data_IF_509163556495
#
_entry.id   IF_509163556495
#
_cell.length_a   1.000
_cell.length_b   1.000
_cell.length_c   1.000
_cell.angle_alpha   90.00
_cell.angle_beta   90.00
_cell.angle_gamma   90.00
#
_symmetry.space_group_name_H-M   'P 1'
#
loop_
_entity.id
_entity.type
_entity.pdbx_description
1 polymer ?
#
# COMPACT_ATOMS: atom_id res chain seq x y z
N UNK A 1 -8.32 -4.35 1.56
CA UNK A 1 -9.42 -5.16 1.39
C UNK A 1 -9.16 -7.02 1.67
N UNK A 2 -7.58 -7.38 2.21
CA UNK A 2 -7.51 -8.77 2.31
C UNK A 2 -8.14 -8.90 3.82
N UNK A 3 -8.22 -7.89 4.84
CA UNK A 3 -9.01 -8.47 5.93
C UNK A 3 -10.53 -8.54 5.82
N UNK A 4 -11.02 -7.84 4.98
CA UNK A 4 -12.70 -7.92 4.85
C UNK A 4 -12.63 -9.57 4.04
N UNK A 5 -11.78 -9.98 3.09
CA UNK A 5 -11.53 -11.39 2.47
C UNK A 5 -11.54 -12.36 3.88
N UNK A 6 -10.41 -12.57 4.65
CA UNK A 6 -9.88 -13.01 5.46
C UNK A 6 -11.39 -13.31 6.27
N UNK A 7 -11.69 -12.05 6.73
CA UNK A 7 -13.31 -12.43 7.64
C UNK A 7 -14.38 -12.91 7.64
N UNK A 8 -14.41 -12.78 6.09
CA UNK A 8 -15.98 -13.24 5.03
C UNK A 8 -15.25 -14.88 4.92
N UNK A 9 -14.38 -15.14 4.83
CA UNK A 9 -13.67 -16.93 4.54
C UNK A 9 -13.74 -17.38 6.06
N UNK A 10 -13.13 -16.71 6.94
CA UNK A 10 -12.81 -17.39 8.51
C UNK A 10 -14.37 -17.80 8.75
N UNK A 11 -13.65 -19.39 9.37
CA UNK A 11 -14.76 -20.90 9.55
C UNK A 11 -15.77 -20.32 8.64
N UNK A 12 -15.48 -21.22 7.74
CA UNK A 12 -16.72 -21.02 6.48
C UNK A 12 -16.92 -21.47 5.13
N UNK A 13 -17.04 -22.17 4.84
CA UNK A 13 -17.04 -22.69 3.18
C UNK A 13 -16.63 -21.82 2.31
N UNK A 14 -15.69 -21.88 1.22
CA UNK A 14 -15.47 -20.89 0.08
C UNK A 14 -16.51 -20.43 -0.28
N UNK A 15 -17.59 -21.06 -0.71
CA UNK A 15 -18.71 -20.75 -1.08
C UNK A 15 -19.50 -19.44 -0.74
N UNK A 16 -19.84 -20.14 0.29
CA UNK A 16 -20.44 -19.18 1.48
C UNK A 16 -19.85 -18.13 2.14
N UNK A 17 -18.39 -18.11 2.23
CA UNK A 17 -17.42 -17.06 2.50
C UNK A 17 -17.93 -16.05 1.11
N UNK A 18 -17.25 -16.08 -0.28
CA UNK A 18 -17.35 -15.83 -1.38
C UNK A 18 -18.34 -15.09 -1.66
N UNK A 19 -20.20 -15.18 -0.68
CA UNK A 19 -21.21 -14.54 -0.75
C UNK A 19 -21.34 -13.42 0.20
N UNK A 20 -20.72 -13.87 1.07
CA UNK A 20 -20.34 -12.34 2.20
C UNK A 20 -19.57 -11.79 1.40
N UNK A 21 -17.95 -11.85 1.43
CA UNK A 21 -16.99 -11.02 1.30
C UNK A 21 -17.82 -10.33 -0.30
N UNK A 22 -18.44 -10.61 -1.38
CA UNK A 22 -18.99 -10.12 -2.48
C UNK A 22 -19.89 -8.94 -2.04
N UNK A 23 -20.67 -9.01 -1.04
CA UNK A 23 -21.58 -8.05 0.04
C UNK A 23 -20.87 -6.83 0.36
N UNK A 24 -19.64 -7.31 1.54
CA UNK A 24 -19.23 -6.64 2.39
C UNK A 24 -18.21 -5.97 1.41
N UNK A 25 -17.47 -5.95 0.44
CA UNK A 25 -16.66 -5.23 -0.70
C UNK A 25 -17.52 -4.25 -1.09
N UNK A 26 -18.30 -4.48 -1.30
CA UNK A 26 -19.70 -3.56 -2.35
C UNK A 26 -19.76 -2.35 -1.25
N UNK A 27 -20.01 -3.02 0.04
CA UNK A 27 -19.86 -1.59 1.47
C UNK A 27 -19.16 -1.27 0.97
N UNK A 28 -17.84 -1.56 1.19
CA UNK A 28 -16.45 -1.11 1.35
C UNK A 28 -16.33 0.26 0.45
N UNK A 29 -17.09 -0.58 -1.06
CA UNK A 29 -16.49 0.54 -2.25
C UNK A 29 -17.66 1.79 -2.25
N UNK A 30 -18.85 1.87 -1.21
CA UNK A 30 -19.51 2.66 -1.75
C UNK A 30 -19.57 3.11 0.16
N UNK A 31 -18.37 3.45 0.36
CA UNK A 31 -18.29 4.15 1.91
C UNK A 31 -19.13 3.68 3.29
N UNK A 32 -19.90 2.45 2.47
CA UNK A 32 -20.78 2.04 4.22
C UNK A 32 -20.33 1.22 4.91
N UNK A 33 -19.16 1.31 5.55
CA UNK A 33 -18.04 0.61 6.36
C UNK A 33 -18.77 0.31 7.96
N UNK A 34 -19.57 0.86 8.15
CA UNK A 34 -20.27 0.89 9.04
C UNK A 34 -21.28 -0.57 9.02
N UNK A 35 -21.62 -0.40 7.82
CA UNK A 35 -22.46 -2.20 8.11
C UNK A 35 -21.51 -3.00 7.86
N UNK A 36 -20.28 -3.22 7.27
CA UNK A 36 -19.67 -4.04 7.27
C UNK A 36 -19.03 -4.37 8.87
N UNK A 37 -19.01 -3.33 10.07
CA UNK A 37 -18.28 -3.58 11.27
C UNK A 37 -19.21 -4.66 11.92
N UNK A 38 -20.69 -3.66 11.64
CA UNK A 38 -21.94 -4.59 12.11
C UNK A 38 -21.93 -5.90 11.93
N UNK A 39 -21.48 -6.29 10.48
CA UNK A 39 -21.70 -7.84 10.41
C UNK A 39 -20.46 -8.77 10.84
N UNK A 40 -19.21 -8.30 10.78
CA UNK A 40 -18.13 -8.65 11.44
C UNK A 40 -18.08 -8.62 12.67
N UNK A 41 -19.07 -7.74 13.77
CA UNK A 41 -19.11 -7.61 14.75
C UNK A 41 -20.42 -9.03 15.62
N UNK A 42 -21.14 -8.87 14.68
CA UNK A 42 -22.17 -10.65 14.65
C UNK A 42 -21.31 -11.61 14.78
N UNK A 43 -20.39 -11.53 13.75
CA UNK A 43 -19.95 -12.89 13.72
C UNK A 43 -18.61 -12.64 14.43
N UNK A 44 -18.20 -11.98 15.38
CA UNK A 44 -17.47 -11.88 16.41
C UNK A 44 -17.79 -12.45 17.97
N UNK A 45 -19.20 -12.10 17.61
CA UNK A 45 -20.06 -12.48 19.02
C UNK A 45 -20.99 -13.90 18.82
N UNK A 46 -20.70 -14.32 17.19
CA UNK A 46 -21.32 -16.20 16.93
C UNK A 46 -20.25 -16.58 17.12
N UNK A 47 -18.83 -16.71 16.94
CA UNK A 47 -17.37 -17.29 17.00
C UNK A 47 -17.18 -17.64 18.45
N UNK A 48 -17.56 -16.32 19.55
CA UNK A 48 -17.07 -16.19 20.73
C UNK A 48 -15.29 -15.24 20.44
N UNK A 49 -15.16 -15.22 22.03
CA UNK A 49 -13.46 -15.04 21.80
C UNK A 49 -12.65 -16.07 21.39
N UNK A 50 -11.44 -15.54 20.71
CA UNK A 50 -10.24 -16.65 20.73
C UNK A 50 -9.87 -16.79 22.04
N UNK A 51 -9.33 -18.41 21.78
CA UNK A 51 -8.29 -18.63 23.24
C UNK A 51 -6.71 -17.80 22.99
N UNK A 52 -6.62 -18.24 24.50
CA UNK A 52 -5.06 -16.93 24.43
C UNK A 52 -3.97 -17.65 23.24
N UNK A 53 -3.93 -19.01 23.62
CA UNK A 53 -3.03 -19.98 22.59
C UNK A 53 -3.38 -20.18 21.06
N UNK A 54 -4.71 -19.52 20.83
CA UNK A 54 -5.17 -19.59 19.07
C UNK A 54 -3.99 -19.18 18.09
N UNK A 55 -3.83 -19.90 17.09
CA UNK A 55 -3.28 -19.68 16.24
C UNK A 55 -3.74 -17.92 15.60
N UNK A 56 -2.51 -18.12 14.47
CA UNK A 56 -2.49 -16.64 13.79
C UNK A 56 -3.97 -16.88 12.61
N UNK A 57 -4.13 -18.07 12.42
CA UNK A 57 -5.37 -19.08 11.24
C UNK A 57 -6.41 -19.11 12.12
N UNK A 58 -6.45 -18.74 13.47
CA UNK A 58 -7.90 -19.40 14.16
C UNK A 58 -8.68 -18.35 13.31
N UNK A 59 -9.93 -18.89 12.86
CA UNK A 59 -11.04 -17.77 12.36
C UNK A 59 -11.21 -16.34 13.49
N UNK A 60 -11.32 -16.90 14.97
CA UNK A 60 -12.21 -15.94 15.63
C UNK A 60 -10.82 -14.69 16.10
N UNK A 61 -9.65 -15.08 15.58
CA UNK A 61 -8.26 -14.81 15.38
C UNK A 61 -8.67 -13.49 14.69
N UNK A 62 -8.82 -14.24 12.99
CA UNK A 62 -8.93 -13.07 11.82
C UNK A 62 -10.13 -12.17 12.12
N UNK A 63 -11.39 -12.76 12.60
CA UNK A 63 -12.58 -12.06 12.98
C UNK A 63 -12.57 -10.93 13.65
N UNK A 64 -11.75 -11.06 14.64
CA UNK A 64 -11.38 -9.86 15.96
C UNK A 64 -10.68 -8.76 15.56
N UNK A 65 -9.53 -9.23 14.57
CA UNK A 65 -8.22 -8.91 13.89
C UNK A 65 -8.81 -7.72 12.95
N UNK A 66 -9.56 -8.41 12.02
CA UNK A 66 -10.40 -7.28 11.38
C UNK A 66 -11.30 -6.39 11.64
N UNK A 67 -12.13 -6.99 12.68
CA UNK A 67 -13.02 -5.90 13.54
C UNK A 67 -12.47 -4.82 14.29
N UNK A 68 -11.16 -4.91 15.26
CA UNK A 68 -10.68 -4.10 15.24
C UNK A 68 -9.75 -2.88 14.36
N UNK A 69 -9.54 -3.63 13.10
CA UNK A 69 -8.96 -2.83 12.02
C UNK A 69 -10.11 -1.78 11.59
N UNK A 70 -11.03 -2.84 11.11
CA UNK A 70 -11.96 -1.92 10.48
C UNK A 70 -12.79 -0.50 11.40
N UNK A 71 -12.85 -0.90 12.85
CA UNK A 71 -12.82 0.22 13.86
C UNK A 71 -11.77 1.36 13.97
N UNK A 72 -10.92 0.91 13.53
CA UNK A 72 -10.22 2.06 13.98
C UNK A 72 -9.24 2.93 12.71
N UNK A 73 -10.02 2.31 11.91
CA UNK A 73 -9.65 2.81 10.09
C UNK A 73 -10.97 3.37 9.51
N UNK A 74 -12.22 3.42 10.36
CA UNK A 74 -13.63 3.57 9.71
C UNK A 74 -13.48 5.32 9.10
N UNK A 75 -12.63 5.96 9.83
CA UNK A 75 -12.94 7.51 9.50
C UNK A 75 -12.06 7.21 8.06
N UNK A 76 -11.39 6.83 7.92
CA UNK A 76 -10.05 6.60 6.79
C UNK A 76 -10.71 6.01 5.70
N UNK A 77 -12.12 5.48 5.73
CA UNK A 77 -12.24 4.29 4.61
C UNK A 77 -13.40 5.04 4.30
N UNK A 78 -13.09 6.20 3.04
CA UNK A 78 -14.15 7.12 2.42
C UNK A 78 -13.96 6.76 0.79
N UNK A 79 -13.59 6.01 0.67
CA UNK A 79 -13.66 5.65 -1.33
C UNK A 79 -14.31 6.31 -2.25
N UNK A 80 -15.76 6.65 -1.49
CA UNK A 80 -16.48 7.51 -2.27
C UNK A 80 -15.82 8.49 -2.70
N UNK A 81 -15.20 9.11 -1.46
CA UNK A 81 -14.86 10.70 -1.85
C UNK A 81 -13.59 10.75 -2.32
N UNK A 82 -12.66 9.53 -2.47
CA UNK A 82 -11.00 9.63 -2.63
C UNK A 82 -11.48 9.09 -4.13
N UNK A 83 -12.55 8.45 -4.62
CA UNK A 83 -12.66 8.37 -6.01
C UNK A 83 -12.97 9.91 -6.78
N UNK A 84 -13.81 10.24 -5.78
CA UNK A 84 -14.49 11.73 -6.80
C UNK A 84 -13.10 12.80 -7.07
N UNK A 85 -12.63 12.84 -5.64
CA UNK A 85 -10.46 13.46 -6.16
C UNK A 85 -9.87 12.61 -6.69
N UNK A 86 -10.39 11.84 -7.36
CA UNK A 86 -9.17 11.10 -8.38
C UNK A 86 -7.81 10.64 -7.42
N UNK A 87 -8.07 10.21 -6.08
CA UNK A 87 -7.01 10.01 -4.96
C UNK A 87 -7.25 8.39 -5.13
N UNK A 88 -5.73 7.62 -5.29
CA UNK A 88 -5.46 6.58 -5.29
C UNK A 88 -6.64 5.73 -4.18
N UNK A 89 -6.89 5.16 -4.33
CA UNK A 89 -8.10 3.59 -3.55
C UNK A 89 -7.07 2.46 -3.02
N UNK A 90 -6.23 1.87 -3.79
CA UNK A 90 -5.03 1.15 -3.35
C UNK A 90 -3.80 1.01 -3.34
N UNK A 91 -3.23 0.38 -2.42
CA UNK A 91 -1.88 0.86 -1.92
C UNK A 91 -0.76 -0.15 -3.26
N UNK A 92 -1.87 -0.78 -4.34
CA UNK A 92 -1.20 -1.08 -5.53
C UNK A 92 -0.03 -0.19 -6.38
N UNK A 93 0.30 1.39 -6.57
CA UNK A 93 0.42 2.67 -7.10
C UNK A 93 2.07 2.42 -6.23
N UNK A 94 1.86 2.33 -5.06
CA UNK A 94 2.83 2.80 -3.49
C UNK A 94 3.95 1.02 -4.02
N UNK A 95 3.21 0.23 -3.92
CA UNK A 95 3.87 -0.77 -3.85
C UNK A 95 4.50 -1.21 -4.89
N UNK A 96 3.95 -0.72 -6.26
CA UNK A 96 4.63 -0.97 -7.82
C UNK A 96 5.91 0.16 -7.49
N UNK A 97 5.58 1.23 -6.88
CA UNK A 97 6.94 2.43 -6.56
C UNK A 97 8.03 1.70 -5.90
N UNK A 98 7.72 1.07 -4.66
CA UNK A 98 8.40 0.71 -4.20
C UNK A 98 9.37 -0.76 -4.51
N UNK A 99 8.83 -1.69 -5.56
CA UNK A 99 9.16 -2.42 -6.09
C UNK A 99 10.44 -2.23 -7.18
N UNK A 100 9.97 -0.87 -7.67
CA UNK A 100 10.82 -0.51 -8.92
C UNK A 100 12.04 0.10 -8.09
N UNK A 101 11.84 0.93 -7.13
CA UNK A 101 13.01 1.52 -6.48
C UNK A 101 14.24 0.33 -5.61
N UNK A 102 13.14 -0.57 -5.18
CA UNK A 102 13.99 -1.61 -4.71
C UNK A 102 14.99 -2.63 -5.54
N UNK A 103 14.47 -2.65 -7.13
CA UNK A 103 15.38 -3.08 -8.30
C UNK A 103 16.76 -1.98 -8.15
N UNK A 104 16.30 -1.22 -8.00
CA UNK A 104 17.85 -0.14 -7.75
C UNK A 104 19.02 -0.07 -6.74
N UNK A 105 18.33 -0.19 -5.65
CA UNK A 105 18.49 0.19 -3.77
C UNK A 105 18.79 -1.24 -3.69
N UNK A 106 18.66 -2.24 -3.69
CA UNK A 106 18.45 -3.69 -2.70
C UNK A 106 19.02 -4.58 -3.70
N UNK A 107 19.89 -5.48 -3.43
CA UNK A 107 20.54 -6.44 -4.00
C UNK A 107 21.92 -7.23 -3.47
N UNK A 108 22.30 -8.31 -3.84
CA UNK A 108 23.54 -8.95 -3.51
C UNK A 108 24.88 -7.57 -3.93
N UNK A 109 25.87 -7.48 -3.36
CA UNK A 109 26.94 -6.20 -3.42
C UNK A 109 26.38 -4.90 -3.80
N UNK A 110 24.97 -4.59 -3.22
CA UNK A 110 24.66 -3.07 -3.02
C UNK A 110 24.83 -3.00 -2.05
N UNK A 111 26.14 -2.23 -1.60
CA UNK A 111 25.89 -0.95 -0.18
C UNK A 111 26.10 0.64 -0.48
N UNK A 112 25.55 0.98 0.63
CA UNK A 112 25.50 2.60 0.41
C UNK A 112 25.67 3.05 1.78
N UNK A 113 26.80 4.58 1.66
CA UNK A 113 26.51 4.83 2.67
C UNK A 113 25.05 5.55 2.82
N UNK A 114 24.96 6.46 4.35
CA UNK A 114 23.58 7.25 4.66
C UNK A 114 22.91 8.03 3.43
N UNK A 115 24.27 9.08 3.86
CA UNK A 115 24.02 10.33 2.10
C UNK A 115 23.92 9.44 0.80
N UNK A 116 24.70 8.08 0.46
CA UNK A 116 24.65 7.97 -1.31
C UNK A 116 23.59 7.31 -1.31
N UNK A 117 22.92 6.20 -0.18
CA UNK A 117 21.52 5.52 -0.59
C UNK A 117 20.39 6.77 -0.82
N UNK A 118 20.20 7.34 0.09
CA UNK A 118 19.50 8.84 -0.23
C UNK A 118 19.66 9.37 -1.60
N UNK A 119 20.55 9.61 -1.93
CA UNK A 119 20.97 10.50 -3.26
C UNK A 119 20.70 9.42 -4.24
N UNK A 120 20.66 8.10 -4.12
CA UNK A 120 20.30 7.22 -4.99
C UNK A 120 18.80 6.89 -5.03
N UNK A 121 18.34 6.89 -3.98
CA UNK A 121 16.42 6.73 -3.65
C UNK A 121 15.71 8.18 -4.47
N UNK A 122 16.55 9.28 -4.11
CA UNK A 122 15.79 10.59 -5.16
C UNK A 122 16.26 10.42 -6.30
N UNK A 123 17.49 10.16 -7.22
CA UNK A 123 17.41 10.33 -8.39
C UNK A 123 16.96 9.03 -8.97
N UNK A 124 16.49 7.78 -8.49
CA UNK A 124 15.47 6.73 -9.19
C UNK A 124 13.74 6.93 -8.59
N UNK A 125 13.74 8.28 -7.50
CA UNK A 125 12.44 8.27 -7.55
C UNK A 125 11.95 9.48 -8.96
N UNK A 126 13.11 10.76 -9.13
CA UNK A 126 13.17 11.21 -9.96
C UNK A 126 12.84 10.39 -11.60
N UNK A 127 13.75 9.54 -11.68
CA UNK A 127 13.47 8.70 -12.73
C UNK A 127 12.26 8.11 -13.13
N UNK A 128 11.47 7.94 -12.03
CA UNK A 128 10.30 7.36 -11.76
C UNK A 128 9.37 8.17 -11.93
N UNK A 129 9.51 9.35 -12.13
CA UNK A 129 8.59 10.64 -11.71
C UNK A 129 7.57 10.73 -13.00
N UNK A 130 6.18 10.81 -13.30
CA UNK A 130 5.68 11.77 -14.52
C UNK A 130 5.75 13.05 -14.36
N UNK A 131 6.19 13.45 -13.22
CA UNK A 131 7.05 15.14 -13.52
C UNK A 131 8.44 15.54 -14.41
N UNK A 132 9.34 14.58 -14.82
CA UNK A 132 10.22 14.62 -15.28
C UNK A 132 10.95 15.63 -14.55
N UNK A 133 11.69 15.61 -13.89
CA UNK A 133 12.08 16.55 -12.34
C UNK A 133 13.83 16.60 -12.95
N UNK A 134 14.02 15.46 -13.37
CA UNK A 134 15.75 15.16 -14.23
C UNK A 134 15.96 16.02 -14.82
N UNK A 135 15.13 16.32 -16.19
CA UNK A 135 15.42 17.36 -17.14
C UNK A 135 15.62 19.03 -16.38
N UNK A 136 15.22 19.79 -15.57
CA UNK A 136 15.10 20.06 -14.49
C UNK A 136 16.65 20.29 -13.97
N UNK A 137 17.15 19.08 -13.13
CA UNK A 137 17.83 18.65 -12.78
C UNK A 137 19.31 18.89 -12.90
N UNK A 138 19.45 18.06 -14.33
CA UNK A 138 20.34 18.01 -15.28
C UNK A 138 21.15 19.85 -15.86
N UNK A 139 19.96 20.26 -16.26
CA UNK A 139 19.64 21.80 -16.81
C UNK A 139 20.59 22.34 -15.27
N UNK A 140 20.26 22.79 -14.43
CA UNK A 140 20.71 23.45 -13.13
C UNK A 140 22.37 22.43 -12.93
N UNK A 141 22.27 21.01 -12.92
CA UNK A 141 23.74 20.83 -12.59
C UNK A 141 24.86 21.30 -13.93
N UNK A 142 24.26 21.11 -15.05
CA UNK A 142 25.50 21.74 -16.31
C UNK A 142 25.45 22.85 -15.89
N UNK A 143 25.11 23.87 -15.55
CA UNK A 143 25.17 25.44 -15.51
C UNK A 143 25.51 25.58 -13.97
N UNK A 144 25.84 24.87 -12.64
CA UNK A 144 26.14 25.69 -11.60
C UNK A 144 27.58 24.07 -11.25
N UNK A 145 28.14 23.15 -12.44
CA UNK A 145 29.41 22.53 -12.74
C UNK A 145 30.27 23.28 -12.40
N UNK A 146 31.37 23.67 -11.87
CA UNK A 146 32.42 23.87 -11.71
C UNK A 146 33.57 22.69 -11.95
N UNK A 147 33.87 22.76 -13.46
CA UNK A 147 34.83 21.62 -14.04
C UNK A 147 34.52 20.74 -14.92
N UNK A 148 33.94 21.92 -16.10
CA UNK A 148 33.46 20.82 -17.63
C UNK A 148 35.08 21.20 -18.31
N UNK A 149 35.29 20.19 -18.18
CA UNK A 149 37.00 20.08 -19.14
C UNK A 149 36.07 20.27 -20.54
N UNK A 150 36.07 21.37 -21.14
CA UNK A 150 35.62 21.51 -22.67
C UNK A 150 37.03 20.57 -23.35
N UNK A 151 36.44 19.40 -23.91
CA UNK A 151 37.08 19.33 -24.81
C UNK A 151 36.78 19.87 -25.99
N UNK A 152 37.84 20.90 -26.46
CA UNK A 152 37.42 21.57 -27.52
C UNK A 152 38.60 20.62 -28.71
N UNK A 153 37.62 20.03 -29.64
CA UNK A 153 38.42 19.45 -30.72
C UNK A 153 38.58 20.37 -31.58
N UNK A 154 39.87 20.69 -31.50
CA UNK A 154 40.71 21.59 -32.57
C UNK A 154 40.31 20.98 -33.86
N UNK A 155 40.13 22.00 -35.10
CA UNK A 155 39.94 21.52 -35.79
C UNK A 155 41.17 21.25 -36.89
#
# INVERSE_FOLDING_TARGET
MTYVYAAALAGRSREAGARVYRRWIRWVWQGQVAKVIVEVAARAEELGPPPENASETDPRRIVQRTLTYLVNQQSRMNDPEYRRLGLPITSSHMESTVKQINQRVKGSEKFWSREGGEALLQLRADQLSDSDPLALYWLRRFRTATGTRSYARTA
#
